data_IF_849976207229
#
_entry.id   IF_849976207229
#
_cell.length_a   1.000
_cell.length_b   1.000
_cell.length_c   1.000
_cell.angle_alpha   90.00
_cell.angle_beta   90.00
_cell.angle_gamma   90.00
#
_symmetry.space_group_name_H-M   'P 1'
#
loop_
_entity.id
_entity.type
_entity.pdbx_description
1 polymer ?
#
# COMPACT_ATOMS: atom_id res chain seq x y z
N UNK A 1 3.12 -6.65 -16.13
CA UNK A 1 2.46 -8.13 -15.79
C UNK A 1 0.82 -7.66 -16.46
N UNK A 2 0.44 -8.02 -17.42
CA UNK A 2 -1.24 -7.88 -17.40
C UNK A 2 -1.60 -8.84 -16.75
N UNK A 3 -2.48 -8.13 -15.31
CA UNK A 3 -3.58 -8.95 -14.57
C UNK A 3 -4.27 -9.94 -15.61
N UNK A 4 -3.96 -10.87 -15.65
CA UNK A 4 -5.53 -11.99 -15.92
C UNK A 4 -6.63 -12.04 -14.80
N UNK A 5 -7.78 -11.24 -15.16
CA UNK A 5 -8.93 -11.05 -14.56
C UNK A 5 -9.81 -12.25 -14.48
N UNK A 6 -10.32 -12.89 -13.29
CA UNK A 6 -11.21 -13.40 -13.59
C UNK A 6 -12.33 -12.98 -13.78
N UNK A 7 -13.15 -14.01 -14.77
CA UNK A 7 -14.23 -13.42 -15.41
C UNK A 7 -15.29 -12.73 -14.84
N UNK A 8 -15.43 -12.67 -13.88
CA UNK A 8 -16.73 -12.21 -12.70
C UNK A 8 -16.22 -10.65 -12.06
N UNK A 9 -15.01 -10.66 -12.04
CA UNK A 9 -14.43 -9.41 -11.58
C UNK A 9 -14.91 -8.11 -12.66
N UNK A 10 -14.58 -7.77 -13.57
CA UNK A 10 -15.01 -7.12 -15.11
C UNK A 10 -16.51 -7.00 -15.27
N UNK A 11 -17.16 -8.30 -15.00
CA UNK A 11 -18.77 -7.95 -15.07
C UNK A 11 -19.34 -7.16 -13.93
N UNK A 12 -18.44 -7.62 -12.56
CA UNK A 12 -18.94 -6.86 -11.33
C UNK A 12 -18.70 -5.58 -11.20
N UNK A 13 -17.57 -5.01 -11.94
CA UNK A 13 -17.55 -3.54 -12.00
C UNK A 13 -17.72 -3.00 -13.13
N UNK A 14 -18.26 -3.25 -14.04
CA UNK A 14 -19.19 -2.78 -15.27
C UNK A 14 -20.51 -2.60 -14.50
N UNK A 15 -21.10 -3.35 -13.95
CA UNK A 15 -22.38 -3.34 -13.36
C UNK A 15 -22.31 -2.51 -11.91
N UNK A 16 -21.49 -2.09 -11.49
CA UNK A 16 -21.55 -1.20 -10.52
C UNK A 16 -20.90 0.05 -11.09
N UNK A 17 -20.64 0.29 -12.24
CA UNK A 17 -20.35 1.50 -12.77
C UNK A 17 -21.08 1.97 -13.45
N UNK A 18 -22.06 0.92 -13.91
CA UNK A 18 -23.66 1.66 -13.94
C UNK A 18 -24.31 1.75 -12.95
N UNK A 19 -24.43 1.32 -11.66
CA UNK A 19 -25.65 1.38 -10.89
C UNK A 19 -24.96 2.98 -10.40
N UNK A 20 -24.20 3.56 -9.97
CA UNK A 20 -23.24 4.76 -9.74
C UNK A 20 -24.10 5.26 -10.60
N UNK A 21 -23.68 5.62 -12.04
CA UNK A 21 -24.45 6.52 -12.74
C UNK A 21 -25.72 6.74 -13.11
N UNK A 22 -26.45 5.67 -11.98
CA UNK A 22 -28.05 5.85 -11.59
C UNK A 22 -27.98 6.31 -10.00
N UNK A 23 -27.42 6.49 -9.26
CA UNK A 23 -27.19 7.39 -8.36
C UNK A 23 -26.85 6.88 -7.09
N UNK A 24 -26.86 5.24 -7.48
CA UNK A 24 -26.81 4.24 -6.59
C UNK A 24 -25.72 4.17 -5.44
N UNK A 25 -25.61 3.75 -4.60
CA UNK A 25 -24.19 3.37 -3.66
C UNK A 25 -23.43 2.38 -4.41
N UNK A 26 -22.03 2.68 -3.84
CA UNK A 26 -20.75 1.99 -4.53
C UNK A 26 -21.08 0.37 -4.10
N UNK A 27 -20.90 -0.63 -4.79
CA UNK A 27 -20.59 -2.00 -4.69
C UNK A 27 -19.70 -1.80 -3.89
N UNK A 28 -19.90 -3.01 -2.49
CA UNK A 28 -18.78 -3.34 -1.14
C UNK A 28 -18.50 -4.18 -1.33
N UNK A 29 -16.85 -4.25 -1.12
CA UNK A 29 -16.05 -5.75 -1.21
C UNK A 29 -14.87 -5.59 -0.02
N UNK A 30 -14.59 -7.00 0.22
CA UNK A 30 -13.76 -6.86 1.27
C UNK A 30 -12.33 -6.34 1.12
N UNK A 31 -11.41 -5.93 1.94
CA UNK A 31 -9.47 -5.88 1.63
C UNK A 31 -9.20 -7.09 1.19
N UNK A 32 -9.20 -7.82 2.85
CA UNK A 32 -8.79 -8.96 2.82
C UNK A 32 -9.63 -9.92 2.70
N UNK A 33 -9.26 -11.80 2.44
CA UNK A 33 -9.93 -12.82 3.04
C UNK A 33 -9.32 -13.57 3.32
N UNK A 34 -9.47 -14.57 4.19
CA UNK A 34 -8.29 -15.59 5.16
C UNK A 34 -8.55 -16.83 3.71
N UNK A 35 -9.18 -16.62 2.98
CA UNK A 35 -9.09 -17.53 1.64
C UNK A 35 -8.92 -17.05 0.55
N UNK A 36 -7.55 -17.60 0.01
CA UNK A 36 -6.68 -16.49 -0.68
C UNK A 36 -7.54 -16.82 -2.30
N UNK A 37 -8.67 -17.50 -2.58
CA UNK A 37 -8.96 -18.09 -3.74
C UNK A 37 -10.65 -17.18 -3.56
N UNK A 38 -10.86 -16.48 -2.29
CA UNK A 38 -11.86 -16.08 -2.23
C UNK A 38 -11.93 -14.28 -2.94
N UNK A 39 -12.41 -13.52 -3.29
CA UNK A 39 -12.36 -11.91 -4.14
C UNK A 39 -12.41 -11.47 -2.76
N UNK A 40 -11.13 -10.31 -2.55
CA UNK A 40 -11.08 -9.38 -1.99
C UNK A 40 -9.77 -8.19 -2.95
N UNK A 41 -9.43 -7.26 -2.39
CA UNK A 41 -8.84 -6.14 -2.76
C UNK A 41 -7.21 -6.51 -2.80
N UNK A 42 -6.59 -7.12 -1.60
CA UNK A 42 -5.38 -7.98 -1.76
C UNK A 42 -5.16 -9.39 -1.15
N UNK A 43 -5.30 -9.98 -1.76
CA UNK A 43 -5.71 -11.57 -1.75
C UNK A 43 -4.27 -12.24 -1.19
N UNK A 44 -3.40 -12.14 -0.21
CA UNK A 44 -2.47 -12.78 -0.06
C UNK A 44 -2.08 -12.73 1.85
N UNK A 45 -1.96 -13.88 2.31
CA UNK A 45 -1.61 -14.20 3.48
C UNK A 45 -1.28 -12.80 4.55
N UNK A 46 -0.36 -11.98 3.90
CA UNK A 46 0.86 -11.07 4.53
C UNK A 46 -0.31 -10.18 4.67
N UNK A 47 -1.00 -9.96 3.92
CA UNK A 47 -1.98 -8.72 3.90
C UNK A 47 -3.34 -8.98 4.89
N UNK A 48 -4.16 -10.34 4.71
CA UNK A 48 -4.91 -10.61 5.99
C UNK A 48 -4.54 -10.59 7.20
N UNK A 49 -3.02 -11.27 7.34
CA UNK A 49 -2.26 -11.25 8.49
C UNK A 49 -2.81 -9.63 9.34
N UNK A 50 -1.81 -8.75 8.03
CA UNK A 50 -1.15 -7.45 8.72
C UNK A 50 -2.50 -6.62 8.95
N UNK A 51 -3.65 -6.66 7.86
CA UNK A 51 -4.95 -6.12 8.38
C UNK A 51 -5.82 -6.32 9.09
N UNK A 52 -6.01 -7.32 9.49
CA UNK A 52 -6.48 -8.61 10.55
C UNK A 52 -6.44 -8.06 11.73
N UNK A 53 -4.88 -7.64 12.30
CA UNK A 53 -4.35 -7.15 13.04
C UNK A 53 -4.93 -5.52 13.78
N UNK A 54 -5.78 -4.71 12.83
CA UNK A 54 -6.57 -3.98 12.87
C UNK A 54 -7.78 -3.90 13.26
N UNK A 55 -8.35 -4.98 13.57
CA UNK A 55 -9.83 -5.17 13.73
C UNK A 55 -10.39 -5.36 15.53
N UNK A 56 -9.29 -5.28 16.35
CA UNK A 56 -9.09 -5.31 17.68
C UNK A 56 -9.47 -3.48 18.10
N UNK A 57 -8.96 -2.52 16.86
CA UNK A 57 -8.81 -1.17 17.15
C UNK A 57 -9.99 -0.60 16.31
N UNK A 58 -11.30 -1.10 15.69
CA UNK A 58 -12.16 -0.71 15.07
C UNK A 58 -11.93 -0.69 13.64
N UNK A 59 -10.98 -1.27 13.00
CA UNK A 59 -10.82 -1.57 11.74
C UNK A 59 -11.89 -2.25 11.23
N UNK A 60 -12.52 -2.08 9.80
CA UNK A 60 -13.53 -2.85 9.32
C UNK A 60 -12.92 -2.99 7.90
N UNK A 61 -13.30 -4.66 7.77
CA UNK A 61 -12.67 -5.14 6.19
C UNK A 61 -13.59 -4.92 5.30
N UNK A 62 -13.54 -3.74 5.00
CA UNK A 62 -14.87 -3.29 4.16
C UNK A 62 -14.37 -1.67 3.22
N UNK A 63 -14.28 -2.00 1.67
CA UNK A 63 -14.08 -1.15 1.19
C UNK A 63 -15.40 -0.43 -0.51
N UNK A 64 -15.14 0.57 -0.82
CA UNK A 64 -16.15 0.34 -2.39
C UNK A 64 -15.14 0.07 -3.29
N UNK A 65 -15.88 -0.65 -4.71
CA UNK A 65 -15.18 -1.31 -5.38
C UNK A 65 -14.87 -0.27 -6.10
N UNK A 66 -15.07 0.92 -6.44
CA UNK A 66 -14.45 1.78 -7.15
C UNK A 66 -13.22 2.35 -6.88
N UNK A 67 -12.83 2.05 -5.49
CA UNK A 67 -11.68 2.28 -5.14
C UNK A 67 -10.61 1.43 -5.25
N UNK A 68 -10.99 0.25 -5.54
CA UNK A 68 -10.29 -1.01 -5.94
C UNK A 68 -9.94 -0.57 -7.63
N UNK A 69 -10.62 -0.38 -8.20
CA UNK A 69 -10.54 0.12 -9.65
C UNK A 69 -9.42 1.34 -9.55
N UNK A 70 -9.72 2.79 -8.72
CA UNK A 70 -8.86 3.57 -8.46
C UNK A 70 -7.54 2.92 -8.41
N UNK A 71 -7.47 2.27 -7.49
CA UNK A 71 -6.11 1.90 -6.20
C UNK A 71 -5.15 0.66 -7.84
N UNK A 72 -5.76 0.40 -8.64
CA UNK A 72 -5.62 -0.45 -9.63
C UNK A 72 -4.81 0.56 -10.93
N UNK A 73 -5.51 1.99 -10.67
CA UNK A 73 -4.91 2.95 -12.23
C UNK A 73 -4.13 3.85 -10.96
N UNK A 74 -3.52 3.45 -9.83
CA UNK A 74 -2.67 4.50 -9.28
C UNK A 74 -0.86 4.28 -9.26
N UNK A 75 -0.29 5.15 -9.97
CA UNK A 75 1.20 5.14 -9.99
C UNK A 75 1.91 6.01 -9.04
N UNK A 76 1.94 5.37 -7.71
CA UNK A 76 2.79 6.55 -6.68
C UNK A 76 4.08 7.42 -7.06
N UNK A 77 4.52 6.41 -7.82
CA UNK A 77 6.29 6.34 -7.92
C UNK A 77 6.28 7.48 -9.74
N UNK A 78 4.85 7.85 -10.38
CA UNK A 78 5.04 8.37 -11.61
C UNK A 78 6.10 9.96 -11.23
N UNK A 79 5.53 10.58 -10.16
CA UNK A 79 6.13 12.25 -9.99
C UNK A 79 7.06 12.01 -8.71
N UNK A 80 7.83 10.88 -8.71
CA UNK A 80 9.19 10.53 -7.58
C UNK A 80 9.89 12.41 -7.95
N UNK A 81 10.33 12.76 -8.95
CA UNK A 81 11.54 13.36 -9.05
C UNK A 81 10.98 14.86 -8.97
N UNK A 82 9.78 14.70 -8.82
CA UNK A 82 9.10 16.26 -8.27
C UNK A 82 9.11 16.57 -6.85
N UNK A 83 9.46 15.80 -6.19
CA UNK A 83 9.46 16.13 -5.23
C UNK A 83 10.85 16.75 -3.92
N UNK A 84 11.77 16.67 -4.84
CA UNK A 84 12.83 17.66 -4.82
C UNK A 84 12.58 19.02 -4.37
N UNK A 85 12.43 20.15 -3.77
CA UNK A 85 13.45 20.56 -2.90
C UNK A 85 13.44 19.81 -1.92
N UNK A 86 12.00 18.77 -1.36
CA UNK A 86 12.04 19.00 -0.08
C UNK A 86 12.48 17.05 0.15
N UNK A 87 13.41 17.29 1.70
CA UNK A 87 13.96 15.85 1.63
C UNK A 87 12.79 14.76 1.85
N UNK A 88 13.49 13.64 1.47
CA UNK A 88 12.62 12.76 1.12
C UNK A 88 13.41 11.09 2.05
N UNK A 89 12.77 10.69 3.26
CA UNK A 89 13.01 9.18 3.82
C UNK A 89 12.49 8.44 3.41
N UNK A 90 12.76 6.91 2.29
CA UNK A 90 12.12 5.77 2.19
C UNK A 90 12.82 4.73 2.65
N UNK A 91 11.82 3.83 3.22
CA UNK A 91 11.81 3.15 3.99
C UNK A 91 10.90 1.93 3.74
N UNK A 92 12.15 0.84 3.72
CA UNK A 92 11.87 -0.47 2.56
C UNK A 92 11.83 -1.61 3.34
N UNK A 93 11.25 -2.51 3.01
CA UNK A 93 11.78 -3.78 3.90
C UNK A 93 12.12 -4.56 2.61
N UNK A 94 13.16 -5.65 2.95
CA UNK A 94 13.84 -6.09 2.14
C UNK A 94 13.31 -7.41 1.54
N UNK A 95 12.28 -7.86 1.74
CA UNK A 95 11.53 -8.78 1.39
C UNK A 95 9.85 -8.55 1.51
N UNK A 96 9.43 -7.69 1.23
CA UNK A 96 8.75 -7.15 0.69
C UNK A 96 7.81 -7.50 -0.33
N UNK A 97 6.60 -8.37 -0.38
CA UNK A 97 6.01 -8.87 -1.08
C UNK A 97 4.36 -8.08 -1.34
N UNK A 98 4.20 -7.26 -0.88
CA UNK A 98 2.95 -6.57 -0.86
C UNK A 98 3.20 -4.73 -1.95
N UNK A 99 4.65 -3.96 -1.59
CA UNK A 99 4.79 -3.26 -2.13
C UNK A 99 6.29 -3.59 -2.65
N UNK A 100 6.55 -4.14 -3.67
CA UNK A 100 7.39 -5.06 -3.71
C UNK A 100 9.15 -4.37 -3.77
N UNK A 101 10.12 -4.64 -3.20
CA UNK A 101 11.10 -3.81 -2.14
C UNK A 101 11.90 -3.50 -3.86
N UNK A 102 12.04 -4.11 -5.02
CA UNK A 102 12.81 -3.77 -6.06
C UNK A 102 11.74 -2.61 -6.81
N UNK A 103 10.76 -2.64 -7.05
CA UNK A 103 9.81 -1.47 -7.70
C UNK A 103 9.99 -0.21 -6.79
N UNK A 104 10.14 -0.50 -5.42
CA UNK A 104 10.55 0.67 -4.51
C UNK A 104 11.87 1.54 -4.62
N UNK A 105 12.26 0.35 -4.64
CA UNK A 105 14.34 0.91 -5.43
C UNK A 105 14.03 1.82 -6.64
N UNK A 106 13.57 1.27 -7.60
CA UNK A 106 13.48 1.78 -8.92
C UNK A 106 13.10 2.72 -8.81
N UNK A 107 11.96 3.14 -7.77
CA UNK A 107 11.57 4.98 -7.75
C UNK A 107 12.46 5.49 -6.95
N UNK A 108 13.55 5.19 -5.61
CA UNK A 108 14.02 6.07 -5.11
C UNK A 108 15.17 6.47 -6.11
N UNK A 109 15.68 5.02 -7.19
CA UNK A 109 17.24 5.48 -7.77
C UNK A 109 16.53 7.06 -8.93
N UNK A 110 15.34 7.19 -9.23
CA UNK A 110 14.88 8.28 -9.78
C UNK A 110 15.02 9.32 -9.27
N UNK A 111 14.31 9.37 -7.91
CA UNK A 111 14.29 10.74 -6.61
C UNK A 111 15.46 11.11 -6.73
N UNK A 112 15.18 12.83 -6.88
CA UNK A 112 16.34 13.63 -6.92
C UNK A 112 16.50 14.08 -4.78
N UNK A 113 18.24 14.48 -5.05
CA UNK A 113 18.15 14.77 -3.79
C UNK A 113 17.47 16.34 -2.89
N UNK A 114 17.60 16.48 -1.73
CA UNK A 114 18.15 15.34 -0.64
C UNK A 114 17.20 14.20 -0.53
N UNK A 115 17.69 12.76 -0.65
CA UNK A 115 16.83 11.86 -0.47
C UNK A 115 18.26 10.79 0.55
N UNK A 116 17.22 10.33 1.79
CA UNK A 116 17.89 9.02 2.37
C UNK A 116 17.01 7.40 1.99
N UNK A 117 17.61 6.28 2.37
CA UNK A 117 17.11 5.14 2.15
C UNK A 117 17.58 4.35 3.26
N UNK A 118 16.47 3.79 3.87
CA UNK A 118 17.25 2.38 5.12
C UNK A 118 16.20 1.27 4.62
N UNK A 119 16.80 0.28 4.80
CA UNK A 119 15.94 -0.86 4.27
C UNK A 119 15.93 -2.12 5.88
N UNK A 120 15.11 -1.88 6.74
CA UNK A 120 15.26 -3.22 7.39
C UNK A 120 15.72 -4.48 7.35
N UNK A 121 15.52 -6.00 7.71
CA UNK A 121 15.11 -6.76 7.27
C UNK A 121 13.67 -7.15 7.62
N UNK A 122 13.29 -7.85 7.05
CA UNK A 122 11.50 -8.65 7.16
C UNK A 122 11.09 -8.63 6.38
N UNK A 123 9.36 -8.72 6.31
CA UNK A 123 8.07 -8.35 5.70
C UNK A 123 7.43 -6.76 5.37
N UNK A 124 6.43 -6.50 4.68
CA UNK A 124 5.52 -5.62 4.72
C UNK A 124 5.21 -4.95 5.86
N UNK A 125 4.63 -5.76 6.66
CA UNK A 125 4.03 -5.42 8.26
C UNK A 125 5.01 -5.46 9.80
N UNK A 126 6.07 -6.01 9.16
CA UNK A 126 7.40 -6.31 10.15
C UNK A 126 7.20 -4.76 10.91
N UNK A 127 7.63 -3.96 10.43
CA UNK A 127 8.10 -2.46 11.03
C UNK A 127 7.21 -1.77 11.63
N UNK A 128 5.83 -2.29 11.81
CA UNK A 128 4.49 -1.36 12.57
C UNK A 128 4.43 -2.04 14.05
N UNK A 129 5.28 -2.80 14.88
CA UNK A 129 5.39 -2.95 15.48
C UNK A 129 6.59 -4.12 16.14
N UNK A 130 6.24 -4.03 17.73
CA UNK A 130 7.72 -4.98 18.26
C UNK A 130 9.47 -4.33 18.09
N UNK A 131 9.73 -5.38 18.33
CA UNK A 131 11.46 -4.57 17.97
C UNK A 131 12.19 -3.91 16.82
N UNK A 132 11.62 -4.47 15.38
CA UNK A 132 11.49 -3.73 14.41
C UNK A 132 10.95 -1.95 14.33
N UNK A 133 9.91 -1.85 15.16
CA UNK A 133 9.61 -0.87 15.30
C UNK A 133 9.91 0.09 15.94
N UNK A 134 10.76 -0.63 17.03
CA UNK A 134 11.76 0.28 18.39
C UNK A 134 12.99 0.84 17.40
N UNK A 135 13.06 -0.07 16.49
CA UNK A 135 14.42 0.19 15.87
C UNK A 135 14.52 0.80 14.31
N UNK A 136 13.20 0.72 13.67
CA UNK A 136 12.87 1.70 12.87
C UNK A 136 12.68 2.92 12.70
N UNK A 137 11.70 3.39 14.16
CA UNK A 137 10.82 4.59 14.40
C UNK A 137 12.26 5.67 14.58
N UNK A 138 13.11 5.16 15.69
CA UNK A 138 14.22 6.43 15.82
C UNK A 138 14.46 6.77 14.41
N UNK A 139 14.76 6.20 13.01
CA UNK A 139 15.32 6.61 11.87
C UNK A 139 14.42 7.79 11.62
N UNK A 140 13.05 7.62 11.79
CA UNK A 140 12.36 8.39 10.96
C UNK A 140 12.37 10.14 11.57
N UNK A 141 12.63 9.57 13.24
CA UNK A 141 12.26 10.89 14.44
C UNK A 141 14.01 11.47 13.87
N UNK A 142 15.08 10.89 13.33
CA UNK A 142 15.81 11.82 13.33
C UNK A 142 16.19 12.85 12.16
N UNK A 143 15.25 11.83 11.09
CA UNK A 143 15.20 12.27 9.79
C UNK A 143 14.39 13.74 9.84
N UNK A 144 13.47 13.51 10.44
CA UNK A 144 12.89 14.76 10.73
C UNK A 144 13.36 16.14 11.87
N UNK A 145 13.66 15.41 12.89
CA UNK A 145 14.50 16.31 13.47
C UNK A 145 15.50 17.22 12.60
N UNK A 146 16.38 16.77 11.70
CA UNK A 146 17.54 16.96 10.59
C UNK A 146 16.99 17.93 9.35
N UNK A 147 15.82 17.96 9.22
CA UNK A 147 15.04 18.59 8.28
C UNK A 147 14.24 19.42 8.40
N UNK A 148 12.92 19.16 9.89
CA UNK A 148 11.75 19.79 9.66
C UNK A 148 12.28 20.85 10.72
N UNK A 149 12.78 20.27 11.97
CA UNK A 149 13.33 21.09 13.45
C UNK A 149 14.48 21.94 13.20
N UNK A 150 14.76 23.26 12.84
CA UNK A 150 15.40 24.32 12.57
C UNK A 150 14.87 25.41 13.58
#
# INVERSE_FOLDING_TARGET
MIACYPANELEIGAVDRLARARGEEPARVPVVDKDPHAFSVLPSEDNYIGYSSGIPFGWVNDVALKSLEAFRAYEPSALIERICPTPSLLILMNNDVVTPTDLALGAFARAKEPKQLHIPPGGHFDPYNGQLFDENAPVQARFLQEHLLK
#
